data_IF_816903280678
#
_entry.id   IF_816903280678
#
_cell.length_a   1.000
_cell.length_b   1.000
_cell.length_c   1.000
_cell.angle_alpha   90.00
_cell.angle_beta   90.00
_cell.angle_gamma   90.00
#
_symmetry.space_group_name_H-M   'P 1'
#
loop_
_entity.id
_entity.type
_entity.pdbx_description
1 polymer ?
#
# COMPACT_ATOMS: atom_id res chain seq x y z
N UNK A 1 57.30 55.23 33.38
CA UNK A 1 56.48 55.47 32.33
C UNK A 1 56.58 54.62 30.88
N UNK A 2 55.52 53.67 30.83
CA UNK A 2 56.15 52.99 29.27
C UNK A 2 55.96 53.47 28.12
N UNK A 3 57.57 53.46 27.41
CA UNK A 3 57.25 54.24 26.17
C UNK A 3 56.15 54.01 25.27
N UNK A 4 56.18 55.54 24.45
CA UNK A 4 54.73 55.23 23.33
C UNK A 4 54.94 53.90 22.17
N UNK A 5 56.31 53.29 22.13
CA UNK A 5 56.24 52.29 21.29
C UNK A 5 55.98 50.81 21.98
N UNK A 6 56.19 50.92 23.34
CA UNK A 6 55.94 50.02 23.90
C UNK A 6 54.51 49.79 24.67
N UNK A 7 53.60 50.65 24.87
CA UNK A 7 51.96 50.75 24.73
C UNK A 7 51.71 50.45 22.87
N UNK A 8 51.92 50.67 22.01
CA UNK A 8 51.60 50.49 20.69
C UNK A 8 51.96 48.91 20.37
N UNK A 9 53.12 48.20 20.80
CA UNK A 9 53.52 46.94 20.77
C UNK A 9 52.39 46.49 21.38
N UNK A 10 52.29 46.23 23.18
CA UNK A 10 51.03 45.63 23.69
C UNK A 10 49.48 45.88 23.08
N UNK A 11 48.82 47.17 22.81
CA UNK A 11 48.11 46.87 21.79
C UNK A 11 47.62 46.20 20.49
N UNK A 12 49.22 45.87 19.86
CA UNK A 12 49.08 45.52 18.77
C UNK A 12 48.70 43.50 19.02
N UNK A 13 49.71 43.48 19.99
CA UNK A 13 49.94 42.21 20.82
C UNK A 13 48.21 41.37 21.46
N UNK A 14 47.74 42.55 21.59
CA UNK A 14 46.33 42.02 22.31
C UNK A 14 45.54 42.80 21.24
N UNK A 15 45.45 42.89 20.30
CA UNK A 15 44.68 43.10 18.62
C UNK A 15 44.52 41.63 18.44
N UNK A 16 45.98 41.38 18.31
CA UNK A 16 46.50 39.47 17.36
C UNK A 16 45.78 38.45 18.50
N UNK A 17 45.91 38.97 19.37
CA UNK A 17 45.35 37.67 20.48
C UNK A 17 43.30 38.02 20.66
N UNK A 18 42.94 38.77 20.41
CA UNK A 18 42.05 38.80 20.33
C UNK A 18 41.14 38.06 18.96
N UNK A 19 41.81 38.80 17.83
CA UNK A 19 41.52 37.83 17.05
C UNK A 19 42.02 36.59 16.92
N UNK A 20 42.75 35.59 17.09
CA UNK A 20 43.18 34.66 17.56
C UNK A 20 42.07 34.49 18.40
N UNK A 21 41.48 34.76 19.42
CA UNK A 21 40.68 33.74 19.92
C UNK A 21 39.03 34.15 19.47
N UNK A 22 38.91 35.12 18.68
CA UNK A 22 37.65 35.17 17.88
C UNK A 22 37.46 33.85 16.64
N UNK A 23 38.81 33.87 16.05
CA UNK A 23 38.98 32.60 15.05
C UNK A 23 38.50 31.63 16.22
N UNK A 24 39.04 31.07 16.65
CA UNK A 24 38.99 29.66 17.66
C UNK A 24 37.49 30.21 17.99
N UNK A 25 36.89 31.06 18.39
CA UNK A 25 35.39 30.68 18.64
C UNK A 25 35.09 30.95 17.80
N UNK A 26 35.24 30.93 16.76
CA UNK A 26 33.96 31.01 15.46
C UNK A 26 34.22 29.49 14.54
N UNK A 27 35.59 28.82 15.28
CA UNK A 27 35.79 27.51 14.54
C UNK A 27 35.26 26.71 15.66
N UNK A 28 34.73 26.74 17.11
CA UNK A 28 33.55 25.71 17.57
C UNK A 28 32.57 26.14 17.45
N UNK A 29 31.62 27.43 16.77
CA UNK A 29 30.28 27.22 16.58
C UNK A 29 30.35 26.41 15.21
N UNK A 30 29.86 25.27 15.77
CA UNK A 30 28.95 24.52 14.50
C UNK A 30 27.54 25.15 14.18
N UNK A 31 27.51 25.68 13.05
CA UNK A 31 25.98 25.56 12.65
C UNK A 31 25.11 24.67 13.30
N UNK A 32 24.40 24.85 14.27
CA UNK A 32 22.88 24.12 14.56
C UNK A 32 21.90 24.09 13.61
N UNK A 33 21.63 23.08 12.64
CA UNK A 33 20.56 22.70 11.70
C UNK A 33 19.67 21.98 13.20
N UNK A 34 18.74 22.68 13.31
CA UNK A 34 17.38 22.37 14.20
C UNK A 34 16.32 21.88 13.21
N UNK A 35 16.17 20.74 13.20
CA UNK A 35 14.70 20.53 12.22
C UNK A 35 14.06 20.41 13.01
N UNK A 36 13.04 21.34 13.06
CA UNK A 36 11.65 21.17 13.81
C UNK A 36 10.74 20.27 12.83
N UNK A 37 9.96 19.52 13.08
CA UNK A 37 9.24 18.61 12.73
C UNK A 37 7.58 19.35 12.93
N UNK A 38 7.25 19.82 11.54
CA UNK A 38 6.07 20.78 11.40
C UNK A 38 4.51 19.81 11.03
N UNK A 39 5.34 18.53 11.28
CA UNK A 39 4.19 17.55 10.82
C UNK A 39 3.79 17.63 9.60
N UNK A 40 2.83 16.17 8.84
CA UNK A 40 2.34 16.28 7.92
C UNK A 40 1.71 17.66 7.14
N UNK A 41 1.73 18.25 6.07
CA UNK A 41 1.04 19.21 5.30
C UNK A 41 -0.32 19.26 5.34
N UNK A 42 -1.08 20.40 5.19
CA UNK A 42 -2.33 19.95 5.15
C UNK A 42 -2.78 19.26 3.85
N UNK A 43 -2.06 19.59 2.73
CA UNK A 43 -2.40 18.58 1.76
C UNK A 43 -2.55 16.88 2.28
N UNK A 44 -1.00 16.51 2.90
CA UNK A 44 -0.92 15.53 3.47
C UNK A 44 -1.90 14.82 4.53
N UNK A 45 -2.52 15.35 4.72
CA UNK A 45 -3.58 15.35 5.49
C UNK A 45 -4.90 14.87 4.99
N UNK A 46 -5.14 15.72 3.91
CA UNK A 46 -6.24 15.18 2.97
C UNK A 46 -6.10 14.48 2.45
N UNK A 47 -4.93 13.94 1.42
CA UNK A 47 -4.74 12.93 0.70
C UNK A 47 -4.02 11.89 1.24
N UNK A 48 -3.87 10.96 1.94
CA UNK A 48 -3.35 9.95 2.38
C UNK A 48 -2.10 9.10 2.14
N UNK A 49 -2.76 9.28 0.26
CA UNK A 49 -1.96 8.67 -1.00
C UNK A 49 -1.06 9.72 -1.56
N UNK A 50 -0.68 10.81 -0.81
CA UNK A 50 -0.27 11.64 -1.74
C UNK A 50 1.60 11.68 -2.25
N UNK A 51 2.04 11.10 -1.58
CA UNK A 51 3.02 10.44 -1.13
C UNK A 51 3.39 9.46 -2.38
N UNK A 52 2.57 8.52 -2.65
CA UNK A 52 2.18 7.91 -3.67
C UNK A 52 1.66 8.16 -5.29
N UNK A 53 1.72 9.29 -5.20
CA UNK A 53 1.17 10.35 -6.43
C UNK A 53 2.49 10.81 -6.90
N UNK A 54 3.13 11.43 -5.93
CA UNK A 54 4.11 12.01 -6.20
C UNK A 54 5.61 11.02 -6.80
N UNK A 55 5.60 10.12 -5.90
CA UNK A 55 6.35 9.10 -6.31
C UNK A 55 6.02 8.69 -7.71
N UNK A 56 4.68 8.30 -7.81
CA UNK A 56 4.34 7.62 -9.25
C UNK A 56 4.97 8.44 -10.31
N UNK A 57 4.53 9.70 -10.05
CA UNK A 57 5.17 11.21 -11.06
C UNK A 57 6.51 11.34 -10.83
N UNK A 58 7.41 11.09 -10.14
CA UNK A 58 8.90 11.57 -10.11
C UNK A 58 9.21 9.89 -11.36
N UNK A 59 8.74 8.85 -10.97
CA UNK A 59 9.12 7.66 -12.25
C UNK A 59 8.68 7.98 -13.34
N UNK A 60 8.25 9.61 -13.99
CA UNK A 60 7.39 9.42 -15.09
C UNK A 60 5.81 9.07 -15.28
N UNK A 61 5.50 8.50 -14.67
CA UNK A 61 3.66 7.86 -14.71
C UNK A 61 2.91 9.66 -14.50
N UNK A 62 1.82 9.06 -15.56
CA UNK A 62 0.82 10.25 -15.55
C UNK A 62 -0.36 9.92 -14.49
N UNK A 63 -0.55 10.34 -13.45
CA UNK A 63 -1.29 10.07 -12.30
C UNK A 63 -2.55 11.28 -12.18
N UNK A 64 -3.91 10.70 -12.62
CA UNK A 64 -4.94 11.40 -12.02
C UNK A 64 -5.41 10.98 -10.78
N UNK A 65 -6.30 11.30 -10.22
CA UNK A 65 -6.84 11.63 -9.01
C UNK A 65 -8.58 11.54 -9.68
N UNK A 66 -9.80 10.69 -8.95
CA UNK A 66 -10.80 10.47 -8.84
C UNK A 66 -11.21 10.60 -7.39
N UNK A 67 -12.22 12.00 -7.74
CA UNK A 67 -12.97 12.20 -6.60
C UNK A 67 -14.11 11.39 -6.10
N UNK A 68 -14.30 10.16 -6.44
CA UNK A 68 -15.53 9.33 -6.00
C UNK A 68 -16.07 8.27 -6.86
N UNK A 69 -16.41 7.29 -6.51
CA UNK A 69 -17.45 6.41 -7.70
C UNK A 69 -17.85 7.13 -8.81
N UNK A 70 -17.80 8.31 -9.12
CA UNK A 70 -18.42 9.27 -10.40
C UNK A 70 -17.53 8.89 -11.47
N UNK A 71 -16.40 8.87 -11.12
CA UNK A 71 -15.63 8.21 -12.18
C UNK A 71 -15.73 7.10 -12.91
N UNK A 72 -16.55 6.57 -12.62
CA UNK A 72 -16.55 5.08 -13.00
C UNK A 72 -18.11 5.26 -13.85
N UNK A 73 -19.21 6.20 -14.21
CA UNK A 73 -19.26 7.27 -15.36
C UNK A 73 -18.86 7.12 -17.06
N UNK A 74 -17.37 7.30 -16.50
CA UNK A 74 -16.51 7.62 -17.72
C UNK A 74 -15.02 7.04 -17.36
N UNK A 75 -14.93 6.08 -17.72
CA UNK A 75 -13.90 5.13 -17.67
C UNK A 75 -12.15 5.64 -18.26
N UNK A 76 -11.39 5.55 -17.74
CA UNK A 76 -10.41 5.56 -18.65
C UNK A 76 -10.00 4.67 -19.67
N UNK A 77 -9.52 5.13 -20.92
CA UNK A 77 -9.25 4.19 -21.76
C UNK A 77 -8.33 3.08 -21.57
N UNK A 78 -8.85 2.15 -22.23
CA UNK A 78 -8.31 0.45 -22.19
C UNK A 78 -6.51 0.94 -22.48
N UNK A 79 -5.65 0.04 -21.65
CA UNK A 79 -4.52 0.09 -21.27
C UNK A 79 -3.88 1.22 -20.13
N UNK A 80 -4.79 1.38 -19.36
CA UNK A 80 -5.16 2.93 -17.84
C UNK A 80 -4.81 1.77 -17.20
N UNK A 81 -4.19 1.82 -15.67
CA UNK A 81 -4.33 1.27 -14.39
C UNK A 81 -5.05 1.82 -13.76
N UNK A 82 -6.28 0.98 -12.96
CA UNK A 82 -7.10 2.46 -12.04
C UNK A 82 -6.97 1.28 -10.87
N UNK A 83 -6.96 2.06 -9.70
CA UNK A 83 -6.33 1.85 -8.28
C UNK A 83 -7.88 2.22 -7.42
N UNK A 84 -8.42 1.15 -7.14
CA UNK A 84 -9.45 1.47 -5.93
C UNK A 84 -9.28 1.26 -4.89
N UNK A 85 -8.22 2.28 -3.97
CA UNK A 85 -7.61 2.34 -2.94
C UNK A 85 -8.67 2.95 -1.64
N UNK A 86 -9.95 2.96 -2.05
CA UNK A 86 -10.76 3.81 -0.91
C UNK A 86 -12.56 2.82 -0.88
N UNK A 87 -13.06 2.81 -0.10
CA UNK A 87 -14.02 2.27 0.04
C UNK A 87 -15.37 2.04 -1.13
N UNK A 88 -15.60 1.22 -1.80
CA UNK A 88 -16.75 1.75 -2.17
C UNK A 88 -18.18 0.29 -1.77
N UNK A 89 -18.69 0.57 -0.48
CA UNK A 89 -19.45 -0.16 0.02
C UNK A 89 -20.98 0.81 -0.91
N UNK A 90 -20.83 1.90 -1.35
CA UNK A 90 -21.74 2.80 -2.24
C UNK A 90 -22.06 2.09 -3.59
N UNK A 91 -20.91 1.11 -4.26
CA UNK A 91 -21.09 0.47 -5.80
C UNK A 91 -21.94 -0.01 -5.72
N UNK A 92 -22.88 1.00 -7.18
CA UNK A 92 -24.07 -0.42 -7.08
C UNK A 92 -23.59 -1.50 -8.42
N UNK A 93 -24.12 -2.54 -8.64
CA UNK A 93 -24.38 -3.69 -9.23
C UNK A 93 -23.52 -3.33 -10.86
N UNK A 94 -24.15 -1.83 -11.11
CA UNK A 94 -24.18 -1.83 -12.67
C UNK A 94 -22.64 -1.09 -12.70
N UNK A 95 -22.16 -0.65 -11.66
CA UNK A 95 -20.67 0.27 -11.33
C UNK A 95 -19.78 -0.76 -11.86
N UNK A 96 -19.97 -1.81 -10.95
CA UNK A 96 -19.29 -3.19 -10.52
C UNK A 96 -19.22 -3.93 -12.02
N UNK A 97 -20.40 -3.96 -12.91
CA UNK A 97 -20.33 -4.79 -13.82
C UNK A 97 -19.47 -4.25 -15.20
N UNK A 98 -19.52 -2.66 -15.17
CA UNK A 98 -18.85 -1.59 -16.02
C UNK A 98 -17.24 -1.93 -16.02
N UNK A 99 -16.90 -1.72 -14.61
CA UNK A 99 -15.60 -2.26 -14.39
C UNK A 99 -15.13 -3.44 -14.86
N UNK A 100 -15.91 -4.37 -14.52
CA UNK A 100 -15.22 -5.71 -15.04
C UNK A 100 -14.91 -5.90 -16.49
N UNK A 101 -16.08 -5.58 -17.28
CA UNK A 101 -16.26 -5.03 -18.98
C UNK A 101 -14.95 -4.11 -19.31
N UNK A 102 -14.94 -3.11 -18.10
CA UNK A 102 -13.90 -2.36 -18.85
C UNK A 102 -12.36 -2.91 -18.60
N UNK A 103 -11.77 -3.64 -17.40
CA UNK A 103 -10.57 -4.31 -17.60
C UNK A 103 -10.87 -5.59 -18.54
N UNK A 104 -11.84 -6.51 -18.97
CA UNK A 104 -11.98 -7.34 -20.16
C UNK A 104 -11.15 -6.95 -21.39
N UNK A 105 -11.79 -5.04 -21.67
CA UNK A 105 -11.48 -4.61 -22.99
C UNK A 105 -9.76 -4.42 -22.84
N UNK A 106 -8.95 -4.60 -21.84
CA UNK A 106 -7.43 -4.40 -21.49
C UNK A 106 -7.17 -3.32 -20.69
N UNK A 107 -8.16 -3.17 -19.65
CA UNK A 107 -7.75 -1.96 -18.49
C UNK A 107 -7.32 -3.30 -17.66
N UNK A 108 -6.16 -2.36 -16.54
CA UNK A 108 -5.89 -2.98 -15.34
C UNK A 108 -6.11 -2.31 -14.02
N UNK A 109 -7.32 -3.43 -13.43
CA UNK A 109 -8.23 -3.12 -12.08
C UNK A 109 -6.95 -3.31 -10.93
N UNK A 110 -6.66 -2.36 -9.98
CA UNK A 110 -6.23 -2.82 -8.21
C UNK A 110 -7.20 -2.60 -7.49
N UNK A 111 -7.68 -3.26 -6.90
CA UNK A 111 -8.35 -3.42 -5.75
C UNK A 111 -7.88 -4.11 -4.61
N UNK A 112 -8.43 -3.36 -2.95
CA UNK A 112 -8.23 -3.55 -2.03
C UNK A 112 -9.44 -4.82 -1.52
N UNK A 113 -9.35 -5.76 -0.99
CA UNK A 113 -10.34 -6.93 -0.58
C UNK A 113 -10.95 -5.74 1.38
N UNK A 114 -12.21 -5.57 0.96
CA UNK A 114 -13.08 -4.80 1.72
C UNK A 114 -13.73 -5.85 2.50
N UNK A 115 -13.64 -6.16 2.43
CA UNK A 115 -15.13 -7.64 3.32
C UNK A 115 -14.33 -9.01 3.39
N UNK A 116 -14.65 -9.30 4.82
CA UNK A 116 -14.29 -10.79 4.78
C UNK A 116 -15.57 -11.96 4.03
N UNK A 117 -15.09 -12.93 3.95
CA UNK A 117 -16.26 -13.74 3.27
C UNK A 117 -16.69 -14.57 4.09
N UNK A 118 -18.33 -14.42 3.93
CA UNK A 118 -18.96 -15.03 5.28
C UNK A 118 -20.17 -16.17 4.85
N UNK A 119 -19.27 -17.25 5.42
CA UNK A 119 -19.49 -18.48 4.98
C UNK A 119 -20.94 -19.17 5.04
N UNK A 120 -21.96 -18.43 6.01
CA UNK A 120 -23.60 -18.23 5.80
C UNK A 120 -23.92 -18.11 4.84
N UNK A 121 -23.94 -16.94 4.47
CA UNK A 121 -24.24 -16.06 2.99
C UNK A 121 -23.42 -16.43 1.45
N UNK A 122 -22.31 -17.24 1.88
CA UNK A 122 -21.49 -17.72 0.97
C UNK A 122 -21.67 -16.37 0.04
N UNK A 123 -21.04 -15.59 0.49
CA UNK A 123 -21.14 -14.26 -0.01
C UNK A 123 -20.10 -13.22 0.50
N UNK A 124 -19.25 -12.23 0.65
CA UNK A 124 -18.50 -11.09 1.00
C UNK A 124 -19.09 -10.12 1.26
N UNK A 125 -20.60 -9.68 0.26
CA UNK A 125 -20.83 -8.84 0.17
C UNK A 125 -20.15 -7.46 -0.42
N UNK A 126 -19.06 -7.39 -1.08
CA UNK A 126 -18.59 -6.57 -2.19
C UNK A 126 -18.52 -7.23 -3.39
N UNK A 127 -19.32 -6.41 -4.27
CA UNK A 127 -19.63 -6.56 -5.64
C UNK A 127 -18.87 -7.06 -6.61
N UNK A 128 -17.17 -7.01 -6.30
CA UNK A 128 -16.26 -7.16 -7.14
C UNK A 128 -15.80 -8.50 -6.73
N UNK A 129 -15.56 -8.64 -5.43
CA UNK A 129 -14.87 -9.94 -4.55
C UNK A 129 -15.66 -10.98 -4.89
N UNK A 130 -16.81 -11.16 -4.97
CA UNK A 130 -18.01 -11.51 -5.30
C UNK A 130 -18.19 -12.25 -6.36
N UNK A 131 -17.82 -11.19 -7.81
CA UNK A 131 -17.77 -11.22 -8.77
C UNK A 131 -16.75 -12.00 -9.55
N UNK A 132 -15.67 -12.25 -8.99
CA UNK A 132 -14.41 -12.71 -9.04
C UNK A 132 -14.64 -14.19 -8.90
N UNK A 133 -15.03 -14.09 -7.66
CA UNK A 133 -15.19 -15.57 -6.72
C UNK A 133 -13.36 -15.55 -6.36
N UNK A 134 -13.35 -14.42 -5.31
CA UNK A 134 -12.15 -14.06 -4.86
C UNK A 134 -12.64 -13.93 -3.09
N UNK A 135 -12.34 -14.50 -2.03
CA UNK A 135 -12.66 -14.50 -1.22
C UNK A 135 -11.15 -13.68 0.54
N UNK A 136 -11.65 -13.35 1.17
CA UNK A 136 -11.16 -12.75 2.46
C UNK A 136 -11.08 -13.27 3.24
N UNK A 137 -10.36 -14.09 4.30
CA UNK A 137 -10.42 -14.19 5.86
C UNK A 137 -9.74 -13.50 6.44
N UNK A 138 -9.87 -13.60 7.52
CA UNK A 138 -8.58 -13.14 8.68
C UNK A 138 -7.81 -14.26 8.20
N UNK A 139 -6.70 -14.56 8.73
CA UNK A 139 -5.43 -15.59 8.55
C UNK A 139 -5.91 -16.81 9.87
N UNK A 140 -5.89 -16.35 10.73
CA UNK A 140 -6.00 -17.27 12.00
C UNK A 140 -7.81 -17.91 11.84
N UNK A 141 -8.48 -17.59 10.89
CA UNK A 141 -10.20 -18.52 10.36
C UNK A 141 -9.75 -19.00 9.53
N UNK A 142 -8.77 -19.22 8.43
CA UNK A 142 -8.59 -19.63 7.27
C UNK A 142 -7.96 -20.88 7.29
N UNK A 143 -7.64 -21.71 8.69
CA UNK A 143 -7.12 -22.88 8.89
C UNK A 143 -8.26 -23.92 8.97
N UNK A 144 -9.00 -23.13 10.24
CA UNK A 144 -10.09 -23.77 10.55
C UNK A 144 -11.48 -24.00 9.61
N UNK A 145 -11.70 -22.53 8.50
CA UNK A 145 -12.30 -23.60 7.08
C UNK A 145 -12.27 -24.51 6.13
N UNK A 146 -10.58 -24.49 5.98
CA UNK A 146 -10.35 -25.37 5.21
C UNK A 146 -10.37 -26.66 5.65
N UNK A 147 -10.47 -27.28 7.20
CA UNK A 147 -10.48 -28.39 7.87
C UNK A 147 -12.00 -28.53 7.62
N UNK A 148 -13.04 -27.75 7.84
CA UNK A 148 -14.14 -28.12 7.94
C UNK A 148 -14.98 -28.61 6.41
N UNK A 149 -14.28 -27.88 5.42
CA UNK A 149 -14.11 -27.96 3.74
C UNK A 149 -13.85 -29.82 3.87
N UNK A 150 -12.61 -29.90 3.84
CA UNK A 150 -12.08 -31.11 4.35
C UNK A 150 -13.08 -32.63 5.23
N UNK A 151 -13.82 -31.94 5.48
CA UNK A 151 -14.42 -32.71 6.39
C UNK A 151 -16.27 -32.86 5.90
N UNK A 152 -16.82 -32.27 5.01
CA UNK A 152 -17.85 -32.25 4.82
C UNK A 152 -17.63 -33.00 2.92
N UNK A 153 -16.11 -32.98 2.66
CA UNK A 153 -15.87 -33.87 1.32
C UNK A 153 -15.57 -34.66 1.80
N UNK A 154 -15.54 -35.18 3.01
CA UNK A 154 -15.16 -36.52 3.48
C UNK A 154 -16.12 -37.49 3.80
N UNK A 155 -17.41 -37.29 4.12
CA UNK A 155 -18.44 -37.55 4.28
C UNK A 155 -19.39 -37.93 3.28
N UNK A 156 -18.97 -37.38 2.29
CA UNK A 156 -19.70 -37.72 0.48
C UNK A 156 -18.74 -39.04 -0.24
N UNK A 157 -17.85 -39.36 0.14
CA UNK A 157 -16.63 -40.34 -0.39
C UNK A 157 -16.51 -41.67 0.36
N UNK A 158 -17.57 -42.56 1.13
CA UNK A 158 -17.14 -43.55 1.80
C UNK A 158 -16.88 -44.94 0.85
N UNK A 159 -15.62 -44.78 0.04
CA UNK A 159 -15.29 -45.78 -1.35
C UNK A 159 -14.16 -45.76 -1.70
N UNK A 160 -12.91 -46.20 -0.62
CA UNK A 160 -12.07 -46.89 -1.09
C UNK A 160 -10.62 -46.18 -0.75
N UNK A 161 -10.02 -47.49 0.16
CA UNK A 161 -8.77 -47.50 0.58
C UNK A 161 -7.44 -47.76 -0.09
N UNK A 162 -6.98 -46.98 -0.75
CA UNK A 162 -5.32 -47.28 -0.77
C UNK A 162 -3.98 -46.76 -0.21
N UNK A 163 -3.88 -47.29 0.54
CA UNK A 163 -2.40 -47.28 1.66
C UNK A 163 -1.27 -46.92 0.47
N UNK A 164 -0.25 -45.68 0.45
CA UNK A 164 1.17 -45.33 0.22
C UNK A 164 1.67 -44.20 1.16
N UNK A 165 2.06 -45.02 1.45
CA UNK A 165 3.00 -44.10 2.73
C UNK A 165 4.37 -43.62 1.82
N UNK A 166 4.28 -42.39 1.75
CA UNK A 166 5.74 -41.55 0.94
C UNK A 166 6.57 -41.15 2.30
N UNK A 167 7.49 -41.87 2.61
CA UNK A 167 8.77 -41.25 3.48
C UNK A 167 9.62 -39.96 3.27
N UNK A 168 9.68 -39.59 3.57
CA UNK A 168 10.17 -37.86 3.63
C UNK A 168 11.47 -37.95 3.58
N UNK A 169 12.31 -37.58 3.02
CA UNK A 169 13.69 -37.39 2.89
C UNK A 169 14.42 -36.73 4.46
N UNK A 170 15.21 -37.10 5.08
CA UNK A 170 16.22 -36.78 6.34
C UNK A 170 17.05 -35.10 6.00
N UNK A 171 16.58 -34.56 6.77
CA UNK A 171 17.00 -33.19 6.91
C UNK A 171 18.72 -33.10 7.38
N UNK A 172 19.76 -32.91 6.34
CA UNK A 172 21.16 -32.54 6.97
C UNK A 172 21.16 -31.19 7.17
N UNK A 173 21.34 -31.44 8.74
CA UNK A 173 21.82 -30.33 9.65
C UNK A 173 23.30 -29.78 8.68
N UNK A 174 23.07 -29.04 8.67
CA UNK A 174 24.40 -27.83 8.28
C UNK A 174 24.31 -26.75 8.98
N UNK A 175 25.33 -27.09 9.78
CA UNK A 175 25.74 -26.34 11.21
C UNK A 175 25.85 -24.68 11.06
N UNK A 176 25.03 -24.39 11.47
CA UNK A 176 25.57 -22.52 10.62
C UNK A 176 26.19 -21.50 12.21
N UNK A 177 27.57 -21.69 12.24
CA UNK A 177 28.65 -20.59 12.92
C UNK A 177 27.87 -19.51 12.84
N UNK A 178 27.76 -19.33 14.43
CA UNK A 178 27.17 -17.80 15.01
C UNK A 178 27.94 -16.80 14.73
N UNK A 179 27.77 -15.94 13.42
CA UNK A 179 28.12 -14.13 13.68
C UNK A 179 27.20 -13.66 14.60
N UNK A 180 28.19 -12.87 15.25
CA UNK A 180 27.69 -11.90 16.60
C UNK A 180 26.43 -10.81 15.83
N UNK A 181 25.09 -10.48 16.17
CA UNK A 181 23.95 -10.15 15.86
C UNK A 181 24.14 -8.73 15.86
N UNK A 182 24.63 -7.83 14.87
CA UNK A 182 23.81 -7.14 14.86
C UNK A 182 22.47 -7.07 13.82
N UNK A 183 21.49 -6.31 14.27
CA UNK A 183 20.53 -6.38 14.11
C UNK A 183 19.90 -6.46 12.89
N UNK A 184 20.15 -7.63 12.11
CA UNK A 184 19.11 -8.13 10.83
C UNK A 184 17.68 -8.11 10.92
N UNK A 185 17.34 -7.43 10.03
CA UNK A 185 15.64 -6.59 10.52
C UNK A 185 14.97 -7.98 9.90
N UNK A 186 14.21 -8.16 11.29
CA UNK A 186 13.30 -9.80 10.72
C UNK A 186 12.19 -9.86 9.94
N UNK A 187 12.57 -9.66 8.97
CA UNK A 187 12.08 -10.11 7.71
C UNK A 187 10.72 -11.20 7.56
N UNK A 188 10.80 -12.04 8.19
CA UNK A 188 9.57 -13.37 8.64
C UNK A 188 8.90 -13.32 8.40
N UNK A 189 8.01 -11.86 9.06
CA UNK A 189 6.73 -11.64 8.60
C UNK A 189 6.43 -10.73 7.29
N UNK A 190 7.04 -10.37 6.78
CA UNK A 190 7.02 -9.49 5.17
C UNK A 190 6.47 -10.57 4.11
N UNK A 191 5.71 -10.04 3.57
CA UNK A 191 4.73 -10.80 1.98
C UNK A 191 6.53 -10.77 1.16
N UNK A 192 6.67 -11.73 0.68
CA UNK A 192 7.70 -11.89 -0.60
C UNK A 192 7.33 -12.23 -1.54
N UNK A 193 8.06 -11.19 -2.99
CA UNK A 193 7.21 -11.45 -4.21
C UNK A 193 8.50 -12.02 -4.77
N UNK A 194 8.40 -12.44 -5.16
CA UNK A 194 9.40 -13.41 -6.73
C UNK A 194 9.30 -12.81 -7.81
N UNK A 195 10.10 -12.11 -8.55
CA UNK A 195 10.39 -12.19 -9.83
C UNK A 195 10.87 -13.21 -10.15
N UNK A 196 10.55 -13.82 -11.72
CA UNK A 196 11.33 -14.82 -12.25
C UNK A 196 12.29 -14.42 -12.27
N UNK A 197 13.37 -13.51 -12.91
CA UNK A 197 14.05 -12.96 -13.20
C UNK A 197 15.44 -12.27 -12.47
N UNK A 198 14.64 -12.01 -10.87
CA UNK A 198 15.57 -11.56 -9.95
C UNK A 198 16.07 -12.84 -8.58
N UNK A 199 17.46 -12.51 -7.90
CA UNK A 199 17.79 -13.89 -7.35
C UNK A 199 17.52 -13.41 -5.85
N UNK A 200 16.80 -12.61 -5.45
CA UNK A 200 16.34 -11.75 -4.33
C UNK A 200 14.93 -11.42 -4.76
N UNK A 201 13.81 -12.16 -3.25
CA UNK A 201 12.29 -11.09 -3.51
C UNK A 201 12.39 -9.52 -2.86
N UNK A 202 11.69 -8.59 -3.71
CA UNK A 202 10.69 -7.82 -2.81
C UNK A 202 9.91 -8.24 -1.32
N UNK A 203 10.48 -7.26 -0.42
CA UNK A 203 9.73 -7.32 0.35
C UNK A 203 8.83 -6.47 0.79
N UNK A 204 7.43 -6.83 1.02
CA UNK A 204 5.82 -6.12 1.18
C UNK A 204 5.49 -6.17 2.51
N UNK A 205 4.76 -4.87 2.89
CA UNK A 205 4.77 -4.44 4.32
C UNK A 205 3.36 -4.75 4.49
N UNK A 206 2.32 -5.95 3.83
CA UNK A 206 1.10 -6.07 4.06
C UNK A 206 0.84 -6.38 5.82
N UNK A 207 -0.53 -6.14 6.25
CA UNK A 207 -1.20 -6.88 7.05
C UNK A 207 -1.19 -8.18 7.22
N UNK A 208 -0.22 -8.79 8.10
CA UNK A 208 -0.60 -10.07 8.03
C UNK A 208 -1.94 -10.85 9.00
N UNK A 209 -2.44 -10.29 9.38
CA UNK A 209 -4.01 -10.29 9.69
C UNK A 209 -5.02 -10.98 8.43
N UNK A 210 -4.97 -10.59 7.11
CA UNK A 210 -5.64 -11.01 6.35
C UNK A 210 -5.41 -12.01 5.21
N UNK A 211 -5.83 -12.78 4.67
CA UNK A 211 -5.53 -14.04 3.75
C UNK A 211 -6.82 -13.74 2.48
N UNK A 212 -6.13 -14.04 1.41
CA UNK A 212 -6.67 -14.16 0.30
C UNK A 212 -6.87 -15.26 -0.40
N UNK A 213 -7.80 -15.87 -0.85
CA UNK A 213 -8.25 -17.11 -1.38
C UNK A 213 -9.13 -16.78 -2.57
N UNK A 214 -8.47 -17.76 -3.29
CA UNK A 214 -8.99 -17.72 -5.18
C UNK A 214 -9.61 -19.62 -5.07
N UNK A 215 -10.61 -20.18 -4.76
CA UNK A 215 -11.31 -20.99 -5.07
C UNK A 215 -11.00 -21.78 -6.05
N UNK A 216 -10.89 -20.67 -7.27
CA UNK A 216 -10.85 -21.35 -8.52
C UNK A 216 -9.76 -21.21 -9.52
N UNK A 217 -8.98 -21.30 -8.66
CA UNK A 217 -7.17 -21.19 -8.83
C UNK A 217 -7.00 -20.20 -10.44
N UNK A 218 -7.67 -19.03 -10.73
CA UNK A 218 -7.58 -18.38 -11.60
C UNK A 218 -6.42 -17.48 -11.73
N UNK A 219 -6.03 -17.17 -10.58
CA UNK A 219 -4.52 -15.71 -10.39
C UNK A 219 -3.27 -16.84 -11.05
N UNK A 220 -2.62 -16.49 -11.82
CA UNK A 220 -1.27 -16.94 -12.53
C UNK A 220 -0.47 -16.39 -11.78
N UNK A 221 -0.58 -15.30 -10.56
CA UNK A 221 0.86 -14.72 -9.93
C UNK A 221 0.02 -13.89 -8.26
N UNK A 222 0.80 -14.18 -7.28
CA UNK A 222 0.17 -14.52 -5.77
C UNK A 222 1.57 -13.69 -4.93
N UNK A 223 1.67 -13.18 -4.24
CA UNK A 223 2.72 -12.86 -2.67
C UNK A 223 1.85 -13.31 -1.58
N UNK A 224 3.09 -13.95 -0.91
CA UNK A 224 2.70 -14.63 -0.02
C UNK A 224 3.23 -14.19 1.40
N UNK A 225 3.27 -14.04 2.69
CA UNK A 225 3.86 -13.96 3.78
C UNK A 225 3.38 -15.17 4.91
N UNK A 226 4.29 -15.76 4.97
CA UNK A 226 4.23 -17.06 5.96
C UNK A 226 3.41 -17.70 5.21
N UNK A 227 1.92 -18.31 5.89
CA UNK A 227 0.23 -19.05 5.57
C UNK A 227 -0.34 -18.12 5.00
N UNK A 228 0.01 -16.82 4.80
CA UNK A 228 -1.03 -15.85 4.18
C UNK A 228 -0.79 -14.97 2.71
N UNK A 229 -2.05 -15.52 2.04
CA UNK A 229 -1.58 -14.64 0.23
C UNK A 229 -2.22 -13.14 0.65
N UNK A 230 -1.14 -12.17 0.47
CA UNK A 230 -1.56 -10.60 0.03
C UNK A 230 -1.53 -9.96 -0.83
N UNK A 231 -1.69 -10.31 -2.62
CA UNK A 231 -1.84 -10.45 -3.49
C UNK A 231 -1.88 -11.28 -4.27
N UNK A 232 -3.31 -11.16 -5.33
CA UNK A 232 -3.77 -12.21 -6.40
C UNK A 232 -3.84 -11.92 -7.40
N UNK A 233 -2.86 -11.98 -8.74
CA UNK A 233 -2.93 -11.32 -10.00
C UNK A 233 -3.30 -12.24 -10.85
N UNK A 234 -4.86 -12.05 -11.57
CA UNK A 234 -5.45 -12.72 -12.84
C UNK A 234 -5.40 -11.93 -14.06
N UNK A 235 -5.41 -12.58 -15.40
CA UNK A 235 -5.83 -12.28 -16.20
C UNK A 235 -7.19 -12.37 -16.28
N UNK A 236 -8.02 -10.94 -16.34
CA UNK A 236 -9.18 -10.60 -16.75
C UNK A 236 -9.38 -9.96 -18.50
N UNK A 237 -9.91 -10.97 -19.56
CA UNK A 237 -10.24 -11.11 -20.81
C UNK A 237 -8.55 -10.63 -21.18
N UNK A 238 -8.68 -9.14 -21.79
CA UNK A 238 -7.32 -8.76 -22.35
C UNK A 238 -7.09 -8.02 -21.82
N UNK A 239 -7.44 -7.90 -20.08
CA UNK A 239 -6.16 -6.85 -18.76
C UNK A 239 -6.23 -7.55 -18.00
N UNK A 240 -5.99 -7.17 -16.69
CA UNK A 240 -5.67 -7.47 -15.66
C UNK A 240 -6.54 -6.80 -14.62
N UNK A 241 -6.90 -8.17 -13.63
CA UNK A 241 -7.37 -7.80 -12.28
C UNK A 241 -6.26 -7.92 -11.25
N UNK A 242 -5.86 -7.26 -10.39
CA UNK A 242 -4.88 -7.56 -9.13
C UNK A 242 -5.73 -7.28 -7.68
N UNK A 243 -6.00 -8.10 -6.65
CA UNK A 243 -6.85 -7.58 -5.52
C UNK A 243 -5.22 -7.63 -4.72
N UNK A 244 -5.73 -6.97 -3.78
CA UNK A 244 -4.64 -6.96 -2.25
C UNK A 244 -5.68 -7.29 -1.14
N UNK A 245 -5.04 -7.32 -0.34
CA UNK A 245 -5.32 -7.29 1.14
C UNK A 245 -6.02 -5.95 1.25
N UNK A 246 -4.65 -5.30 1.36
CA UNK A 246 -4.62 -3.90 1.97
C UNK A 246 -4.32 -2.57 0.94
N UNK A 247 -4.43 -1.61 1.49
CA UNK A 247 -3.61 -0.13 0.63
C UNK A 247 -2.80 0.56 1.60
N UNK A 248 -2.63 0.14 3.08
CA UNK A 248 -2.15 0.38 3.82
C UNK A 248 -0.81 1.13 3.97
N UNK A 249 -0.06 0.29 3.34
CA UNK A 249 1.36 0.02 2.42
C UNK A 249 1.97 1.19 1.38
N UNK A 250 0.60 1.93 0.65
CA UNK A 250 0.93 2.94 0.06
C UNK A 250 0.66 4.24 0.73
N UNK A 251 -0.12 4.06 1.79
CA UNK A 251 0.24 5.57 2.50
C UNK A 251 1.26 6.50 2.89
N UNK A 252 0.90 7.70 3.38
CA UNK A 252 2.14 8.54 3.36
C UNK A 252 3.13 7.95 4.33
N UNK A 253 3.01 7.04 5.30
CA UNK A 253 3.30 6.72 6.58
C UNK A 253 4.22 5.48 6.12
N UNK A 254 3.79 4.91 5.39
CA UNK A 254 3.98 3.74 4.99
C UNK A 254 4.61 3.26 3.81
N UNK A 255 4.64 4.19 2.28
CA UNK A 255 5.43 3.80 1.23
C UNK A 255 6.62 3.94 0.96
N UNK A 256 7.57 4.46 1.98
CA UNK A 256 9.03 4.46 2.17
C UNK A 256 9.39 3.50 2.95
N UNK A 257 8.59 2.33 3.40
CA UNK A 257 9.13 1.60 4.42
C UNK A 257 9.24 -0.28 3.28
N UNK A 258 10.35 -0.95 3.75
CA UNK A 258 10.56 -1.86 2.26
C UNK A 258 10.72 -1.45 1.17
N UNK A 259 9.90 -2.25 0.45
CA UNK A 259 9.51 -2.29 -1.32
C UNK A 259 8.24 -1.93 -1.54
N UNK A 260 7.53 -1.06 -0.42
CA UNK A 260 6.11 -1.00 -0.82
C UNK A 260 5.90 -0.24 -2.17
N UNK A 261 6.69 1.20 -2.17
CA UNK A 261 6.98 2.12 -3.54
C UNK A 261 7.21 1.14 -4.71
N UNK A 262 8.30 0.22 -4.57
CA UNK A 262 8.08 -0.27 -6.10
C UNK A 262 7.10 -1.27 -5.95
N UNK A 263 6.59 -2.19 -5.41
CA UNK A 263 5.27 -2.59 -6.05
C UNK A 263 4.31 -1.90 -6.51
N UNK A 264 4.38 -0.94 -6.04
CA UNK A 264 3.36 0.42 -6.48
C UNK A 264 3.60 0.54 -7.80
N UNK A 265 4.82 1.17 -8.28
CA UNK A 265 5.50 1.37 -9.39
C UNK A 265 5.46 -0.14 -10.49
N UNK A 266 5.76 -1.28 -9.89
CA UNK A 266 5.96 -2.60 -10.79
C UNK A 266 4.11 -2.60 -11.35
N UNK A 267 3.77 -2.56 -10.53
CA UNK A 267 2.15 -2.91 -10.91
C UNK A 267 1.74 -1.68 -11.75
N UNK A 268 2.26 -0.23 -11.80
CA UNK A 268 1.79 0.88 -12.57
C UNK A 268 2.46 0.83 -13.88
N UNK A 269 3.60 0.46 -14.22
CA UNK A 269 4.84 1.05 -14.63
C UNK A 269 3.84 0.91 -16.60
N UNK A 270 4.64 1.84 -17.18
CA UNK A 270 4.08 1.75 -18.87
C UNK A 270 2.66 1.98 -18.95
N UNK A 271 1.58 2.47 -17.66
CA UNK A 271 0.20 2.69 -18.05
C UNK A 271 0.59 4.07 -17.62
N UNK A 272 -0.97 4.85 -17.72
CA UNK A 272 -1.70 6.40 -17.02
C UNK A 272 -2.32 5.57 -15.66
N UNK A 273 -2.13 6.18 -14.94
CA UNK A 273 -3.16 5.60 -13.45
C UNK A 273 -4.13 6.80 -12.88
N UNK A 274 -5.09 6.27 -12.52
CA UNK A 274 -6.18 7.18 -11.82
C UNK A 274 -6.35 6.54 -10.23
N UNK A 275 -6.36 7.04 -9.58
CA UNK A 275 -6.26 6.91 -8.01
C UNK A 275 -7.69 7.07 -7.74
N UNK A 276 -8.16 6.19 -7.19
CA UNK A 276 -9.55 6.12 -6.69
C UNK A 276 -9.54 6.03 -5.15
N UNK A 277 -9.60 6.65 -3.81
CA UNK A 277 -9.39 6.58 -2.82
C UNK A 277 -10.56 7.04 -1.89
N UNK A 278 -11.33 8.20 -2.22
CA UNK A 278 -12.57 8.76 -1.65
C UNK A 278 -13.96 8.10 -2.46
N UNK A 279 -14.86 7.27 -1.70
CA UNK A 279 -15.64 6.75 -1.86
C UNK A 279 -16.76 7.56 -1.09
N UNK A 280 -16.45 8.40 0.11
CA UNK A 280 -17.35 9.42 0.47
C UNK A 280 -18.50 9.75 -0.52
N UNK A 281 -19.47 9.93 -0.34
CA UNK A 281 -20.66 10.61 -0.93
C UNK A 281 -20.12 11.68 -0.60
N UNK A 282 -20.43 12.86 -1.20
CA UNK A 282 -20.37 13.82 -0.67
C UNK A 282 -21.73 14.05 0.37
N UNK A 283 -21.03 15.10 1.41
CA UNK A 283 -22.64 14.74 2.86
C UNK A 283 -23.48 15.36 1.57
N UNK A 284 -25.03 15.31 2.26
CA UNK A 284 -26.24 16.13 1.72
C UNK A 284 -25.91 17.34 1.69
N UNK A 285 -25.20 18.04 2.69
CA UNK A 285 -25.02 19.47 2.92
C UNK A 285 -24.03 20.26 1.82
N UNK A 286 -22.74 18.75 1.14
CA UNK A 286 -21.74 19.62 0.36
C UNK A 286 -22.21 19.10 -1.15
N UNK A 287 -23.24 18.56 -1.05
CA UNK A 287 -23.86 18.66 -2.43
C UNK A 287 -25.05 19.57 -2.63
N UNK A 288 -25.54 20.26 -1.87
CA UNK A 288 -26.61 21.12 -1.78
C UNK A 288 -25.56 22.06 -1.84
N UNK A 289 -23.86 22.74 -1.48
CA UNK A 289 -23.32 23.79 -1.52
C UNK A 289 -22.66 23.73 -2.59
N UNK A 290 -22.53 22.51 -3.48
CA UNK A 290 -21.72 22.64 -4.60
C UNK A 290 -22.82 22.76 -6.14
N UNK A 291 -24.00 22.09 -5.64
CA UNK A 291 -24.79 22.38 -6.88
C UNK A 291 -26.17 23.35 -6.71
N UNK A 292 -26.53 23.86 -6.03
CA UNK A 292 -27.75 24.47 -5.56
C UNK A 292 -26.96 25.46 -4.59
N UNK A 293 -26.32 26.52 -4.30
CA UNK A 293 -25.28 27.77 -3.35
C UNK A 293 -26.87 28.61 -2.91
N UNK A 294 -27.63 28.79 -4.25
CA UNK A 294 -28.90 29.45 -3.39
C UNK A 294 -30.27 29.35 -3.14
N UNK A 295 -29.88 27.70 -3.05
CA UNK A 295 -31.10 27.14 -2.33
C UNK A 295 -30.98 27.08 -0.62
N UNK A 296 -29.40 26.62 -0.82
CA UNK A 296 -28.69 26.97 0.83
C UNK A 296 -29.19 27.90 1.56
N UNK A 297 -28.33 29.09 0.69
CA UNK A 297 -28.42 30.76 0.95
C UNK A 297 -29.96 31.06 1.46
N UNK A 298 -31.03 30.30 0.67
CA UNK A 298 -32.54 30.35 0.98
C UNK A 298 -32.96 30.06 2.43
N UNK A 299 -32.26 28.99 2.39
CA UNK A 299 -32.66 27.83 3.81
C UNK A 299 -32.21 28.36 4.88
N UNK A 300 -30.97 29.40 5.05
CA UNK A 300 -30.26 29.81 5.84
C UNK A 300 -30.85 31.25 6.16
N UNK A 301 -31.31 31.81 5.20
CA UNK A 301 -32.33 32.97 5.34
C UNK A 301 -33.89 32.76 6.16
N UNK A 302 -34.29 31.99 6.36
CA UNK A 302 -35.46 31.35 6.33
C UNK A 302 -35.48 30.22 7.94
N UNK A 303 -34.21 30.20 8.41
CA UNK A 303 -33.88 29.59 9.91
C UNK A 303 -33.97 31.29 10.91
#
# INVERSE_FOLDING_TARGET
MMSRRARFLLLAVLLLLAGLLAIFLASRLQPYTETIDLGPSPEARRNPYLAAELFLRKQGVTVSRADGLEVLKELPPSGHTLLLLGSRSGMTPGQARRLLQWSEQGGHLVLIAERLWDEDEKKSGDLLLDSLDIRQYLTEDFDDSQDRASEETADADEGSVDDHATEAPPEEAAGEEEEPADSVPDYSALTRLYLENERSPAYIGFDPDYHLYDPQNHAYAWANSGDATHLLQMQHGKGLVTVLTDAWIWQNRNIEQYDNAWLLWYLTQDNQVTLLYRAERDSLATLLARHFPEALAAALLLL
#
